data_IF_529244446261
#
_entry.id   IF_529244446261
#
_cell.length_a   1.000
_cell.length_b   1.000
_cell.length_c   1.000
_cell.angle_alpha   90.00
_cell.angle_beta   90.00
_cell.angle_gamma   90.00
#
_symmetry.space_group_name_H-M   'P 1'
#
loop_
_entity.id
_entity.type
_entity.pdbx_description
1 polymer ?
#
# COMPACT_ATOMS: atom_id res chain seq x y z
N UNK A 1 -15.78 -0.15 31.47
CA UNK A 1 -15.58 0.90 31.21
C UNK A 1 -16.25 1.31 29.41
N UNK A 2 -17.45 1.63 29.05
CA UNK A 2 -17.60 1.59 27.96
C UNK A 2 -17.25 3.42 27.44
N UNK A 3 -16.91 3.53 26.79
CA UNK A 3 -16.37 4.94 26.20
C UNK A 3 -17.34 5.57 25.34
N UNK A 4 -17.31 7.22 25.89
CA UNK A 4 -18.47 7.89 25.35
C UNK A 4 -18.72 7.72 23.80
N UNK A 5 -20.02 7.71 23.08
CA UNK A 5 -20.42 7.90 21.91
C UNK A 5 -19.79 9.19 21.16
N UNK A 6 -19.62 9.95 21.81
CA UNK A 6 -19.33 11.57 21.17
C UNK A 6 -17.94 11.68 21.13
N UNK A 7 -17.04 11.05 21.86
CA UNK A 7 -15.68 10.90 21.64
C UNK A 7 -14.80 9.64 20.69
N UNK A 8 -15.81 8.53 20.45
CA UNK A 8 -15.88 7.89 19.15
C UNK A 8 -16.33 9.01 17.24
N UNK A 9 -16.83 10.05 17.73
CA UNK A 9 -16.93 10.54 16.43
C UNK A 9 -16.16 11.32 16.48
N UNK A 10 -15.18 12.24 17.38
CA UNK A 10 -14.29 12.98 17.22
C UNK A 10 -12.47 12.51 16.70
N UNK A 11 -12.74 10.49 16.89
CA UNK A 11 -11.32 9.98 16.88
C UNK A 11 -11.45 9.43 15.17
N UNK A 12 -12.75 9.44 14.81
CA UNK A 12 -13.01 8.66 13.53
C UNK A 12 -11.98 9.29 12.05
N UNK A 13 -11.40 8.39 11.95
CA UNK A 13 -9.91 8.94 10.84
C UNK A 13 -8.84 9.28 11.39
N UNK A 14 -8.47 9.23 12.54
CA UNK A 14 -7.48 9.80 12.98
C UNK A 14 -6.32 8.60 13.29
N UNK A 15 -5.11 8.19 13.30
CA UNK A 15 -3.86 7.78 13.75
C UNK A 15 -4.32 6.46 15.04
N UNK A 16 -4.96 6.83 16.21
CA UNK A 16 -5.03 6.91 17.16
C UNK A 16 -6.76 5.59 17.13
N UNK A 17 -7.28 6.45 16.43
CA UNK A 17 -8.80 5.29 16.39
C UNK A 17 -8.17 4.10 15.29
N UNK A 18 -7.53 3.87 14.38
CA UNK A 18 -6.92 2.73 13.70
C UNK A 18 -6.57 2.18 13.80
N UNK A 19 -5.22 2.90 15.04
CA UNK A 19 -4.22 1.93 16.22
C UNK A 19 -5.51 1.44 17.27
N UNK A 20 -6.98 1.86 17.82
CA UNK A 20 -8.10 1.09 18.32
C UNK A 20 -8.18 0.05 17.74
N UNK A 21 -8.55 0.33 16.00
CA UNK A 21 -9.34 -1.39 15.98
C UNK A 21 -8.17 -1.85 15.68
N UNK A 22 -7.13 -1.61 15.32
CA UNK A 22 -5.93 -2.86 15.19
C UNK A 22 -5.54 -3.15 16.47
N UNK A 23 -5.85 -2.36 18.03
CA UNK A 23 -5.51 -3.02 19.10
C UNK A 23 -7.14 -4.10 19.06
N UNK A 24 -7.82 -4.06 18.60
CA UNK A 24 -8.85 -4.65 19.08
C UNK A 24 -9.14 -6.33 18.34
N UNK A 25 -8.60 -5.84 16.76
CA UNK A 25 -7.86 -7.49 16.61
C UNK A 25 -6.95 -8.23 16.80
N UNK A 26 -5.71 -7.34 17.17
CA UNK A 26 -4.78 -7.65 18.24
C UNK A 26 -4.84 -8.66 19.03
N UNK A 27 -5.27 -8.00 20.06
CA UNK A 27 -6.07 -8.25 21.55
C UNK A 27 -6.93 -10.00 21.37
N UNK A 28 -7.55 -10.04 20.26
CA UNK A 28 -8.03 -11.56 19.50
C UNK A 28 -6.86 -12.06 18.93
N UNK A 29 -5.96 -11.96 18.62
CA UNK A 29 -4.39 -12.61 18.06
C UNK A 29 -2.95 -11.88 18.45
N UNK A 30 -2.38 -12.51 19.28
CA UNK A 30 -1.28 -11.45 19.86
C UNK A 30 -0.10 -12.04 19.22
N UNK A 31 -0.35 -12.40 17.92
CA UNK A 31 0.72 -12.64 16.80
C UNK A 31 0.75 -11.19 15.46
N UNK A 32 0.14 -10.56 16.17
CA UNK A 32 -0.50 -9.30 15.24
C UNK A 32 0.58 -8.72 15.02
N UNK A 33 1.86 -7.99 14.08
CA UNK A 33 2.78 -7.48 14.15
C UNK A 33 1.98 -5.80 14.03
N UNK A 34 3.39 -5.03 14.28
CA UNK A 34 2.54 -3.73 14.56
C UNK A 34 2.47 -3.53 13.50
N UNK A 35 2.59 -1.91 12.90
CA UNK A 35 2.11 -0.68 11.58
C UNK A 35 3.37 -1.15 10.61
N UNK A 36 3.47 -1.10 9.47
CA UNK A 36 4.45 -1.45 8.39
C UNK A 36 4.38 -0.25 7.73
N UNK A 37 5.40 0.46 8.12
CA UNK A 37 5.64 1.99 7.93
C UNK A 37 5.60 2.11 6.09
N UNK A 38 5.29 3.12 5.34
CA UNK A 38 5.58 3.51 4.37
C UNK A 38 7.20 4.09 3.84
N UNK A 39 7.59 3.68 2.95
CA UNK A 39 9.17 4.01 3.01
C UNK A 39 9.81 4.52 1.66
N UNK A 40 10.25 5.16 1.53
CA UNK A 40 11.09 5.64 0.41
C UNK A 40 12.61 4.86 0.17
N UNK A 41 12.13 4.03 -1.47
CA UNK A 41 13.02 2.94 -1.47
C UNK A 41 14.28 3.19 -2.06
N UNK A 42 14.33 4.42 -2.72
CA UNK A 42 15.79 4.89 -3.21
C UNK A 42 15.16 5.14 -4.72
N UNK A 43 16.24 5.53 -5.81
CA UNK A 43 16.17 5.63 -7.45
C UNK A 43 15.75 4.36 -7.93
N UNK A 44 14.43 4.88 -8.56
CA UNK A 44 14.14 3.46 -9.81
C UNK A 44 15.34 2.69 -10.09
N UNK A 45 16.50 3.70 -11.08
CA UNK A 45 17.21 3.79 -11.77
C UNK A 45 18.74 2.41 -10.80
N UNK A 46 18.38 2.24 -10.01
CA UNK A 46 19.40 1.64 -8.77
C UNK A 46 18.75 0.69 -8.30
N UNK A 47 17.53 0.22 -8.42
CA UNK A 47 17.14 -1.15 -7.49
C UNK A 47 17.31 -2.35 -8.23
N UNK A 48 17.98 -2.75 -9.56
CA UNK A 48 17.72 -3.62 -10.30
C UNK A 48 18.78 -5.23 -9.85
N UNK A 49 19.73 -4.26 -9.07
CA UNK A 49 20.73 -5.22 -8.55
C UNK A 49 21.21 -5.32 -6.88
N UNK A 50 19.92 -4.84 -6.64
CA UNK A 50 19.81 -4.74 -5.07
C UNK A 50 19.34 -6.16 -4.34
N UNK A 51 19.43 -6.71 -3.73
CA UNK A 51 20.05 -8.08 -3.00
C UNK A 51 18.10 -7.86 -2.02
N UNK A 52 18.03 -6.52 -1.74
CA UNK A 52 17.19 -6.55 -0.64
C UNK A 52 16.89 -4.66 -0.08
N UNK A 53 16.49 -4.33 0.73
CA UNK A 53 16.06 -2.69 1.28
C UNK A 53 17.76 -1.92 2.02
N UNK A 54 18.11 -2.88 2.40
CA UNK A 54 19.18 -2.27 3.32
C UNK A 54 19.91 -0.83 2.54
N UNK A 55 19.85 -0.95 1.97
CA UNK A 55 20.89 0.47 1.12
C UNK A 55 19.51 1.43 1.39
N UNK A 56 18.56 1.36 0.86
CA UNK A 56 17.35 2.17 1.47
C UNK A 56 17.37 2.70 2.79
N UNK A 57 17.23 1.84 3.94
CA UNK A 57 17.10 1.92 5.39
C UNK A 57 18.80 2.18 5.95
N UNK A 58 19.74 1.99 5.41
CA UNK A 58 20.87 2.84 6.06
C UNK A 58 20.83 4.62 5.57
N UNK A 59 19.83 5.06 4.81
CA UNK A 59 20.08 6.07 4.20
C UNK A 59 18.84 6.72 5.54
N UNK A 60 18.53 7.75 4.78
CA UNK A 60 16.80 8.40 5.63
C UNK A 60 15.65 7.97 5.21
N UNK A 61 15.22 6.59 5.21
CA UNK A 61 13.64 6.05 4.13
C UNK A 61 12.26 6.51 4.66
N UNK A 62 12.66 7.65 5.81
CA UNK A 62 11.37 8.27 5.61
C UNK A 62 11.25 10.15 5.38
N UNK A 63 12.23 9.85 4.74
CA UNK A 63 12.29 11.36 3.79
C UNK A 63 12.94 11.11 1.94
N UNK A 64 12.06 11.56 1.57
CA UNK A 64 12.43 11.42 -0.15
C UNK A 64 12.77 12.80 -1.04
N UNK A 65 13.78 12.76 -1.61
CA UNK A 65 14.28 13.79 -2.19
C UNK A 65 13.06 14.70 -3.33
N UNK A 66 13.56 15.86 -3.69
CA UNK A 66 12.60 16.82 -4.36
C UNK A 66 12.28 16.23 -5.63
N UNK A 67 12.76 15.51 -6.17
CA UNK A 67 12.86 14.54 -7.76
C UNK A 67 11.09 14.16 -7.72
N UNK A 68 10.80 13.76 -8.92
CA UNK A 68 9.83 12.69 -9.13
C UNK A 68 9.34 11.96 -8.93
N UNK A 69 8.65 10.75 -7.72
CA UNK A 69 8.69 9.28 -7.44
C UNK A 69 7.36 8.72 -7.88
N UNK A 70 7.45 7.40 -8.30
CA UNK A 70 6.62 6.61 -7.92
C UNK A 70 6.21 6.37 -6.51
N UNK A 71 4.71 6.52 -6.60
CA UNK A 71 3.99 6.00 -5.23
C UNK A 71 3.43 4.46 -5.49
N UNK A 72 3.92 3.84 -5.21
CA UNK A 72 3.51 2.54 -4.96
C UNK A 72 2.64 2.24 -4.48
N UNK A 73 1.30 1.84 -4.37
CA UNK A 73 0.17 1.37 -3.55
C UNK A 73 -0.24 -0.11 -3.80
N UNK A 74 0.28 -0.91 -2.68
CA UNK A 74 -0.31 -2.43 -2.65
C UNK A 74 -1.31 -2.52 -1.30
N UNK A 75 -1.59 -3.55 -1.35
CA UNK A 75 -2.60 -3.96 -0.64
C UNK A 75 -2.63 -3.52 0.85
N UNK A 76 -1.42 -4.51 1.55
CA UNK A 76 -1.27 -4.84 3.04
C UNK A 76 0.02 -5.42 3.25
N UNK A 77 0.49 -5.51 4.23
CA UNK A 77 1.78 -6.02 4.58
C UNK A 77 1.78 -7.83 4.81
N UNK A 78 2.38 -8.32 4.54
CA UNK A 78 2.43 -9.88 4.87
C UNK A 78 3.31 -10.19 6.13
N UNK A 79 3.88 -11.51 6.06
CA UNK A 79 4.47 -11.72 7.71
C UNK A 79 6.06 -11.50 6.78
N UNK A 80 6.49 -11.48 6.08
CA UNK A 80 7.94 -11.03 5.33
C UNK A 80 8.72 -9.96 5.62
N UNK A 81 7.51 -8.66 5.42
CA UNK A 81 7.37 -7.61 5.86
C UNK A 81 8.10 -6.97 7.51
N UNK A 82 7.75 -8.40 8.53
CA UNK A 82 7.89 -8.20 9.83
C UNK A 82 9.45 -9.48 10.06
N UNK A 83 9.72 -9.62 8.90
CA UNK A 83 11.23 -10.93 9.30
C UNK A 83 12.19 -10.09 10.11
N UNK A 84 12.67 -10.94 11.41
CA UNK A 84 13.70 -10.35 12.21
C UNK A 84 14.81 -10.82 11.22
N UNK A 85 15.16 -11.55 10.37
CA UNK A 85 16.32 -11.76 9.61
C UNK A 85 17.21 -10.37 9.26
N UNK A 86 16.02 -9.02 8.81
CA UNK A 86 16.72 -7.78 8.66
C UNK A 86 16.57 -6.82 9.68
N UNK A 87 17.76 -6.14 9.92
CA UNK A 87 17.78 -5.10 10.92
C UNK A 87 16.63 -3.83 11.02
N UNK A 88 16.23 -3.84 9.97
CA UNK A 88 15.20 -2.31 9.14
C UNK A 88 14.16 -2.98 8.90
N UNK A 89 13.29 -4.33 9.85
CA UNK A 89 12.00 -4.35 9.89
C UNK A 89 11.53 -3.56 10.62
N UNK A 90 10.41 -3.65 10.81
CA UNK A 90 9.05 -3.82 9.75
C UNK A 90 9.71 -2.89 8.02
N UNK A 91 9.92 -3.32 7.15
CA UNK A 91 9.48 -2.98 5.96
C UNK A 91 8.33 -3.07 4.90
N UNK A 92 7.83 -2.17 3.97
CA UNK A 92 7.02 -2.40 2.90
C UNK A 92 7.51 -3.72 1.91
N UNK A 93 6.89 -4.36 1.21
CA UNK A 93 7.26 -5.52 0.36
C UNK A 93 8.83 -6.15 0.86
N UNK A 94 9.05 -6.43 1.71
CA UNK A 94 10.11 -7.29 2.36
C UNK A 94 10.63 -8.50 1.62
N UNK A 95 9.34 -9.31 1.10
CA UNK A 95 9.86 -10.36 0.64
C UNK A 95 9.67 -11.16 -0.71
N UNK A 96 8.83 -11.92 -1.47
CA UNK A 96 9.24 -11.86 -2.88
C UNK A 96 8.51 -10.54 -3.77
N UNK A 97 7.64 -10.22 -3.42
CA UNK A 97 6.64 -8.52 -3.78
C UNK A 97 8.26 -7.74 -3.48
N UNK A 98 8.63 -7.19 -2.60
CA UNK A 98 10.03 -6.71 -2.96
C UNK A 98 10.76 -6.62 -4.19
N UNK A 99 11.72 -8.02 -3.84
CA UNK A 99 12.16 -8.63 -5.20
C UNK A 99 11.81 -8.40 -6.58
N UNK A 100 10.72 -8.85 -6.68
CA UNK A 100 9.88 -8.40 -7.89
C UNK A 100 9.81 -6.78 -8.39
N UNK A 101 9.33 -5.93 -7.32
CA UNK A 101 9.75 -4.55 -7.19
C UNK A 101 10.40 -4.05 -8.00
N UNK A 102 12.15 -5.12 -7.32
CA UNK A 102 13.35 -4.08 -7.70
C UNK A 102 14.00 -4.27 -8.54
N UNK A 103 13.33 -5.46 -8.93
CA UNK A 103 13.62 -6.30 -10.94
C UNK A 103 12.83 -5.66 -12.21
N UNK A 104 11.93 -5.28 -11.83
CA UNK A 104 10.75 -4.74 -12.68
C UNK A 104 10.00 -3.86 -12.98
N UNK A 105 10.00 -2.78 -11.75
CA UNK A 105 9.42 -1.35 -11.45
C UNK A 105 9.73 -0.38 -13.04
N UNK A 106 11.15 -0.83 -13.34
CA UNK A 106 11.64 0.47 -14.28
C UNK A 106 10.31 -0.57 -15.93
N UNK A 107 10.77 -1.47 -15.60
CA UNK A 107 10.25 -1.88 -17.23
C UNK A 107 8.04 -1.67 -16.78
N UNK A 108 7.84 -1.16 -15.79
CA UNK A 108 6.34 -1.38 -15.74
C UNK A 108 5.42 -0.09 -16.57
N UNK A 109 6.33 -0.09 -17.82
CA UNK A 109 5.40 1.02 -18.56
C UNK A 109 5.05 2.51 -17.62
N UNK A 110 5.99 3.19 -16.65
CA UNK A 110 5.61 4.40 -16.21
C UNK A 110 6.41 5.38 -16.85
N UNK A 111 5.85 6.88 -17.58
CA UNK A 111 7.10 7.46 -17.47
C UNK A 111 7.83 7.80 -16.58
N UNK A 112 9.20 7.19 -16.06
CA UNK A 112 10.18 7.49 -15.82
C UNK A 112 11.37 8.21 -16.09
N UNK A 113 12.12 8.73 -15.25
CA UNK A 113 13.55 8.96 -15.32
C UNK A 113 14.47 8.10 -14.76
N UNK A 114 16.01 8.64 -14.72
CA UNK A 114 16.48 7.97 -14.10
C UNK A 114 16.70 8.79 -12.57
N UNK A 115 16.35 9.99 -12.44
CA UNK A 115 16.05 10.53 -10.78
C UNK A 115 14.87 10.48 -10.39
N UNK A 116 13.72 9.29 -11.27
CA UNK A 116 12.83 9.16 -10.37
C UNK A 116 12.70 8.27 -9.38
N UNK A 117 12.14 8.59 -8.26
CA UNK A 117 12.40 8.15 -7.02
C UNK A 117 11.02 7.19 -6.79
N UNK A 118 11.26 5.89 -6.12
CA UNK A 118 10.67 5.46 -5.19
C UNK A 118 9.81 4.83 -4.45
N UNK A 119 8.24 5.59 -3.99
CA UNK A 119 8.03 5.21 -2.26
C UNK A 119 6.92 4.07 -2.40
N UNK A 120 7.18 3.19 -1.21
CA UNK A 120 6.63 1.84 -1.00
C UNK A 120 5.22 1.81 -0.18
N UNK A 121 3.79 2.38 -0.40
CA UNK A 121 2.55 2.54 0.71
C UNK A 121 1.72 1.12 0.59
N UNK A 122 1.45 0.90 1.84
CA UNK A 122 0.36 0.04 1.51
C UNK A 122 -1.06 0.82 2.24
N UNK A 123 -1.91 -0.02 1.07
CA UNK A 123 -3.21 1.01 1.38
C UNK A 123 -4.01 0.77 3.19
N UNK A 124 -3.78 -0.28 3.96
CA UNK A 124 -3.91 -1.17 5.13
C UNK A 124 -1.98 -1.25 5.40
N UNK A 125 -2.06 -0.46 6.57
CA UNK A 125 -0.42 -0.67 6.85
C UNK A 125 0.04 -1.74 8.02
N UNK A 126 -0.95 -2.57 7.98
CA UNK A 126 -0.95 -4.00 8.89
C UNK A 126 -1.22 -4.88 8.80
N UNK A 127 -0.99 -6.01 8.76
CA UNK A 127 -1.09 -7.75 8.14
C UNK A 127 -2.36 -8.01 8.14
N UNK A 128 -3.14 -7.74 7.13
CA UNK A 128 -4.94 -8.20 7.17
C UNK A 128 -4.48 -9.77 6.78
N UNK A 129 -3.68 -10.67 6.57
CA UNK A 129 -3.80 -11.83 6.75
C UNK A 129 -3.41 -12.62 8.45
N UNK A 130 -3.40 -12.04 9.20
CA UNK A 130 -3.59 -12.43 10.28
C UNK A 130 -2.55 -13.56 10.73
N UNK A 131 -1.49 -13.43 10.04
CA UNK A 131 -0.46 -14.57 9.83
C UNK A 131 -1.00 -16.09 9.43
N UNK A 132 -2.19 -15.91 8.87
CA UNK A 132 -2.63 -17.24 8.48
C UNK A 132 -2.36 -17.51 6.49
N UNK A 133 -1.92 -18.82 6.62
CA UNK A 133 -1.60 -19.50 5.24
C UNK A 133 -2.39 -20.54 5.44
N UNK A 134 -3.15 -20.81 4.03
CA UNK A 134 -3.06 -19.89 3.01
C UNK A 134 -4.29 -18.52 2.99
N UNK A 135 -3.41 -17.70 2.51
CA UNK A 135 -4.85 -16.39 2.69
C UNK A 135 -5.40 -16.66 1.87
N UNK A 136 -6.69 -16.47 2.74
CA UNK A 136 -7.88 -16.58 2.74
C UNK A 136 -8.91 -15.46 2.31
N UNK A 137 -10.41 -15.68 2.49
CA UNK A 137 -11.53 -14.60 2.54
C UNK A 137 -11.48 -13.76 4.06
N UNK A 138 -10.58 -14.17 5.07
CA UNK A 138 -10.38 -13.37 6.46
C UNK A 138 -9.84 -11.99 5.58
N UNK A 139 -8.47 -12.08 5.06
CA UNK A 139 -7.56 -11.18 4.70
C UNK A 139 -8.96 -10.08 4.01
N UNK A 140 -9.48 -10.47 3.22
CA UNK A 140 -10.49 -9.72 2.46
C UNK A 140 -11.27 -9.24 3.65
N UNK A 141 -11.68 -9.76 3.96
CA UNK A 141 -12.73 -9.23 5.29
C UNK A 141 -12.25 -8.02 6.25
N UNK A 142 -11.10 -8.53 6.89
CA UNK A 142 -10.21 -7.83 7.85
C UNK A 142 -9.88 -6.65 7.20
N UNK A 143 -9.35 -6.89 5.69
CA UNK A 143 -8.95 -5.35 5.13
C UNK A 143 -9.76 -4.80 4.94
N UNK A 144 -11.62 -4.55 4.94
CA UNK A 144 -12.60 -4.07 4.33
C UNK A 144 -13.22 -3.41 5.69
N UNK A 145 -13.17 -4.72 7.00
CA UNK A 145 -13.48 -4.16 8.03
C UNK A 145 -12.53 -2.50 8.43
N UNK A 146 -11.29 -2.80 8.30
CA UNK A 146 -10.71 -2.14 8.42
C UNK A 146 -10.33 -0.77 7.41
N UNK A 147 -10.61 -0.76 6.45
CA UNK A 147 -10.72 0.44 5.19
C UNK A 147 -12.47 1.19 5.51
N UNK A 148 -13.85 0.61 5.98
CA UNK A 148 -14.46 1.22 6.37
C UNK A 148 -14.33 1.44 7.66
N UNK A 149 -13.79 1.22 8.87
CA UNK A 149 -13.22 1.64 10.20
C UNK A 149 -12.01 2.63 10.08
N UNK A 150 -12.05 3.61 8.87
CA UNK A 150 -11.22 4.61 8.77
C UNK A 150 -9.67 4.30 7.76
N UNK A 151 -9.88 3.09 8.40
CA UNK A 151 -8.62 2.48 7.21
C UNK A 151 -8.24 3.61 5.47
N UNK A 152 -9.85 3.83 5.26
CA UNK A 152 -9.55 4.69 3.98
C UNK A 152 -9.27 6.15 4.46
N UNK A 153 -9.65 7.03 4.90
CA UNK A 153 -9.00 8.38 5.48
C UNK A 153 -7.45 8.22 5.96
N UNK A 154 -6.77 7.23 6.70
CA UNK A 154 -5.86 7.15 6.94
C UNK A 154 -4.68 6.97 6.02
N UNK A 155 -5.47 6.20 4.96
CA UNK A 155 -4.70 5.82 3.67
C UNK A 155 -4.74 7.23 2.92
N UNK A 156 -5.61 8.11 2.67
CA UNK A 156 -5.52 9.41 2.19
C UNK A 156 -4.81 9.95 2.75
N UNK A 157 -4.57 10.23 4.30
CA UNK A 157 -3.66 11.14 4.82
C UNK A 157 -2.26 11.05 4.11
N UNK A 158 -1.77 9.34 4.30
CA UNK A 158 -0.27 8.78 4.18
C UNK A 158 0.52 9.39 2.81
N UNK A 159 -0.94 9.05 1.81
CA UNK A 159 -0.98 9.17 0.51
C UNK A 159 0.20 10.60 0.11
N UNK A 160 -1.79 11.66 0.54
CA UNK A 160 -0.91 13.14 1.08
C UNK A 160 0.18 13.62 1.51
N UNK A 161 0.80 12.69 2.56
CA UNK A 161 1.82 13.53 2.69
C UNK A 161 2.99 12.81 2.01
N UNK A 162 2.77 11.82 1.30
CA UNK A 162 4.23 11.62 0.43
C UNK A 162 3.69 12.45 -1.19
N UNK A 163 2.71 12.50 -1.53
CA UNK A 163 2.33 12.77 -2.97
C UNK A 163 2.92 14.47 -2.74
N UNK A 164 3.73 14.52 -4.26
CA UNK A 164 4.18 15.93 -4.63
C UNK A 164 3.21 15.89 -6.14
N UNK A 165 3.02 17.25 -6.44
CA UNK A 165 3.24 17.54 -7.62
C UNK A 165 3.92 17.56 -8.89
N UNK A 166 3.33 16.28 -9.67
CA UNK A 166 4.41 16.00 -11.24
C UNK A 166 4.52 14.04 -10.83
N UNK A 167 4.21 13.82 -9.26
CA UNK A 167 4.62 12.77 -8.84
C UNK A 167 3.15 11.36 -9.96
N UNK A 168 3.77 10.01 -9.76
CA UNK A 168 3.22 9.11 -10.00
C UNK A 168 2.75 8.29 -9.38
N UNK A 169 1.15 7.81 -9.48
CA UNK A 169 0.96 7.17 -8.49
C UNK A 169 0.15 5.80 -8.76
N UNK A 170 0.55 4.71 -8.33
CA UNK A 170 0.51 3.49 -9.19
C UNK A 170 -0.15 1.98 -8.17
N UNK A 171 -1.54 2.56 -8.02
CA UNK A 171 -2.78 1.34 -7.68
C UNK A 171 -2.37 -0.22 -7.98
N UNK A 172 -1.39 -0.96 -7.00
CA UNK A 172 -0.56 -2.37 -7.56
C UNK A 172 -1.57 -3.14 -6.46
N UNK A 173 -2.60 -2.89 -5.66
CA UNK A 173 -3.20 -4.19 -5.10
C UNK A 173 -4.05 -4.64 -5.76
N UNK A 174 -4.10 -5.84 -4.67
CA UNK A 174 -5.04 -7.02 -5.13
C UNK A 174 -5.93 -7.12 -5.62
N UNK A 175 -6.85 -7.90 -6.58
CA UNK A 175 -8.73 -8.06 -6.89
C UNK A 175 -9.29 -8.48 -5.40
N UNK A 176 -8.54 -9.15 -4.35
CA UNK A 176 -9.36 -9.65 -3.29
C UNK A 176 -9.85 -11.10 -4.39
N UNK A 177 -10.64 -11.56 -3.36
CA UNK A 177 -11.58 -12.78 -3.53
C UNK A 177 -12.80 -12.54 -3.59
N UNK A 178 -13.31 -11.78 -3.23
CA UNK A 178 -15.03 -10.91 -3.36
C UNK A 178 -15.10 -10.42 -4.61
N UNK A 179 -16.03 -11.11 -5.54
CA UNK A 179 -16.12 -11.11 -6.98
C UNK A 179 -17.06 -9.60 -6.96
N UNK A 180 -17.89 -9.10 -6.16
CA UNK A 180 -18.76 -7.95 -6.68
C UNK A 180 -18.13 -6.80 -6.39
N UNK A 181 -16.76 -6.49 -5.55
CA UNK A 181 -16.38 -5.20 -5.84
C UNK A 181 -15.08 -5.42 -5.38
N UNK A 182 -13.79 -5.79 -6.15
CA UNK A 182 -12.53 -5.61 -5.91
C UNK A 182 -11.62 -4.83 -5.24
N UNK A 183 -11.09 -5.20 -4.41
CA UNK A 183 -10.16 -4.37 -2.93
C UNK A 183 -9.18 -3.16 -3.71
N UNK A 184 -8.35 -3.51 -4.85
CA UNK A 184 -8.23 -2.49 -5.62
C UNK A 184 -8.73 -1.23 -6.24
N UNK A 185 -10.36 -1.44 -6.73
CA UNK A 185 -11.03 -0.11 -6.78
C UNK A 185 -11.41 0.69 -5.40
N UNK A 186 -11.69 -0.03 -4.36
CA UNK A 186 -12.00 1.20 -3.40
C UNK A 186 -10.62 1.77 -3.01
N UNK A 187 -9.19 1.14 -3.69
CA UNK A 187 -8.07 1.61 -3.50
C UNK A 187 -8.16 3.13 -4.16
N UNK A 188 -8.40 2.72 -5.84
CA UNK A 188 -8.46 3.61 -7.18
C UNK A 188 -9.30 4.49 -6.70
N UNK A 189 -10.36 4.64 -6.03
CA UNK A 189 -11.63 5.89 -5.71
C UNK A 189 -11.11 6.68 -4.46
N UNK A 190 -10.05 5.84 -3.35
CA UNK A 190 -9.61 6.76 -2.76
C UNK A 190 -8.74 7.46 -2.74
N UNK A 191 -7.51 6.74 -3.70
CA UNK A 191 -6.74 7.40 -4.83
C UNK A 191 -7.33 8.65 -5.72
N UNK A 192 -8.13 8.45 -6.40
CA UNK A 192 -8.74 9.66 -6.85
C UNK A 192 -9.34 11.01 -5.99
N UNK A 193 -10.09 10.41 -4.94
CA UNK A 193 -10.75 11.44 -4.42
C UNK A 193 -9.62 12.28 -3.74
N UNK A 194 -8.24 11.76 -3.13
CA UNK A 194 -7.33 12.41 -2.24
C UNK A 194 -6.72 12.78 -3.76
N UNK A 195 -6.53 12.84 -4.83
CA UNK A 195 -5.09 13.79 -5.81
C UNK A 195 -5.67 13.16 -6.85
N UNK A 196 -6.87 14.25 -7.33
CA UNK A 196 -7.38 14.00 -8.26
C UNK A 196 -6.54 14.07 -9.37
N UNK A 197 -5.42 15.44 -9.42
CA UNK A 197 -5.15 15.42 -10.88
C UNK A 197 -3.71 14.47 -10.89
N UNK A 198 -3.58 13.80 -9.95
CA UNK A 198 -2.27 13.26 -10.04
C UNK A 198 -1.98 12.19 -11.26
N UNK A 199 -1.19 11.70 -11.88
CA UNK A 199 -0.80 11.10 -12.92
C UNK A 199 -1.31 9.66 -12.55
N UNK A 200 -2.35 8.93 -12.85
CA UNK A 200 -2.50 7.55 -12.38
C UNK A 200 -2.42 6.80 -12.74
N UNK A 201 -1.95 5.06 -12.60
CA UNK A 201 -1.58 4.31 -13.10
C UNK A 201 -2.18 2.77 -12.36
N UNK A 202 -2.40 1.98 -13.07
CA UNK A 202 -3.28 0.73 -13.13
C UNK A 202 -2.30 -0.01 -13.11
N UNK A 203 -1.90 -1.17 -12.06
CA UNK A 203 -0.82 -2.24 -12.29
C UNK A 203 -1.40 -3.52 -11.51
N UNK A 204 -0.74 -4.47 -12.31
CA UNK A 204 -1.32 -5.80 -11.12
C UNK A 204 -0.58 -5.70 -10.00
N UNK A 205 -0.66 -7.01 -9.05
CA UNK A 205 0.22 -6.98 -7.81
C UNK A 205 1.87 -7.28 -8.36
N UNK A 206 2.28 -6.32 -8.01
CA UNK A 206 4.19 -6.79 -8.25
C UNK A 206 4.63 -8.14 -7.85
N UNK A 207 4.14 -8.86 -6.74
CA UNK A 207 4.32 -10.25 -6.77
C UNK A 207 4.27 -11.23 -8.34
N UNK A 208 3.41 -10.80 -9.25
CA UNK A 208 3.26 -11.24 -10.99
C UNK A 208 3.88 -10.48 -11.51
N UNK A 209 4.79 -10.02 -11.71
CA UNK A 209 5.49 -8.92 -11.88
C UNK A 209 6.84 -10.33 -13.00
N UNK A 210 6.50 -11.76 -13.26
CA UNK A 210 7.18 -12.43 -13.90
C UNK A 210 8.12 -12.21 -14.61
N UNK A 211 7.53 -11.26 -15.51
CA UNK A 211 8.82 -10.74 -16.54
C UNK A 211 7.91 -9.28 -17.11
N UNK A 212 8.36 -8.32 -17.93
CA UNK A 212 8.64 -6.87 -18.17
C UNK A 212 7.12 -6.70 -19.29
N UNK A 213 6.67 -7.47 -19.49
CA UNK A 213 5.20 -7.74 -19.85
C UNK A 213 4.23 -7.84 -19.09
N UNK A 214 4.51 -8.55 -17.98
CA UNK A 214 3.78 -8.76 -16.70
C UNK A 214 3.34 -7.58 -16.12
N UNK A 215 4.55 -6.55 -15.90
CA UNK A 215 4.98 -5.77 -15.33
C UNK A 215 4.08 -4.51 -15.78
N UNK A 216 4.10 -4.26 -17.09
CA UNK A 216 3.47 -3.08 -17.50
C UNK A 216 1.94 -3.73 -17.99
N UNK A 217 1.44 -4.79 -17.45
CA UNK A 217 -0.17 -4.65 -17.90
C UNK A 217 -0.73 -4.35 -17.05
N UNK A 218 -1.61 -3.19 -17.27
CA UNK A 218 -2.71 -2.93 -16.79
C UNK A 218 -4.07 -3.46 -16.47
N UNK A 219 -4.99 -3.19 -15.35
CA UNK A 219 -6.02 -3.56 -14.86
C UNK A 219 -6.84 -3.12 -15.22
N UNK A 220 -8.02 -3.33 -15.70
CA UNK A 220 -9.36 -2.49 -16.01
C UNK A 220 -10.54 -3.11 -14.84
N UNK A 221 -11.35 -1.29 -14.66
CA UNK A 221 -11.82 -1.43 -13.51
C UNK A 221 -13.46 -2.58 -14.11
N UNK A 222 -14.21 -3.18 -13.25
CA UNK A 222 -14.86 -3.88 -13.66
C UNK A 222 -16.45 -3.11 -14.24
N UNK A 223 -16.93 -3.26 -15.53
CA UNK A 223 -17.71 -2.56 -16.46
C UNK A 223 -19.15 -2.95 -15.26
N UNK A 224 -19.73 -1.41 -14.75
CA UNK A 224 -20.60 -1.22 -13.96
C UNK A 224 -20.54 -0.33 -12.83
N UNK A 225 -19.02 0.12 -12.24
CA UNK A 225 -18.24 0.63 -11.41
C UNK A 225 -18.15 2.13 -11.22
N UNK A 226 -18.76 3.00 -11.83
CA UNK A 226 -19.14 4.28 -12.70
C UNK A 226 -19.86 4.61 -11.13
N UNK A 227 -19.63 5.08 -10.33
CA UNK A 227 -20.07 6.11 -9.43
C UNK A 227 -20.76 7.29 -10.78
N UNK A 228 -22.28 7.29 -10.69
CA UNK A 228 -23.08 8.89 -11.26
C UNK A 228 -22.38 9.78 -10.49
N UNK A 229 -21.43 10.96 -11.56
CA UNK A 229 -20.69 11.69 -11.81
C UNK A 229 -21.66 13.16 -10.16
N UNK A 230 -21.43 13.48 -9.21
CA UNK A 230 -22.13 14.41 -8.62
C UNK A 230 -22.50 15.75 -9.66
N UNK A 231 -23.45 16.03 -9.95
CA UNK A 231 -23.76 17.36 -10.63
C UNK A 231 -23.68 18.22 -9.35
#
# INVERSE_FOLDING_TARGET
>A
MQADPHEQSALAGSDEWFQHIVKIVHASHPQFPGKCPDRYAGLIANLADKADWSDAAHGNPDIRPPHQCVLLVMESPHIDEYSAKFFYTPWPANGPTGKRIRQRIAAAGLPITADTGLVLINAIPFQCSLGKSPIGKDRDTVFRLAWERGGRAFFQSRLMHWYREGDLVVNACTVGHDRMRPLREDVEDAIEDAVPDALRFRRYHPFSWFNSARASTAWEPKAGARKPSRA
#
